data_IF_138089722422
#
_entry.id   IF_138089722422
#
_cell.length_a   1.000
_cell.length_b   1.000
_cell.length_c   1.000
_cell.angle_alpha   90.00
_cell.angle_beta   90.00
_cell.angle_gamma   90.00
#
_symmetry.space_group_name_H-M   'P 1'
#
loop_
_entity.id
_entity.type
_entity.pdbx_description
1 polymer ?
#
# COMPACT_ATOMS: atom_id res chain seq x y z
N UNK A 1 7.16 -2.28 45.67
CA UNK A 1 7.85 -3.19 44.96
C UNK A 1 7.84 -4.31 44.91
N UNK A 2 6.85 -4.78 43.77
CA UNK A 2 6.15 -6.06 43.07
C UNK A 2 5.71 -6.15 41.44
N UNK A 3 6.71 -5.84 40.70
CA UNK A 3 6.20 -6.15 39.44
C UNK A 3 5.03 -7.62 39.43
N UNK A 4 3.97 -7.40 38.43
CA UNK A 4 2.77 -8.12 38.36
C UNK A 4 2.97 -8.87 37.05
N UNK A 5 3.22 -10.03 36.77
CA UNK A 5 3.26 -10.96 35.70
C UNK A 5 1.79 -11.23 35.53
N UNK A 6 1.45 -10.86 34.49
CA UNK A 6 -0.04 -11.48 33.73
C UNK A 6 0.41 -12.82 33.20
N UNK A 7 -0.11 -14.23 33.69
CA UNK A 7 -0.73 -15.11 33.73
C UNK A 7 -1.98 -15.22 32.80
N UNK A 8 -1.42 -16.38 31.71
CA UNK A 8 -2.44 -16.67 30.42
C UNK A 8 -3.21 -18.11 31.12
N UNK A 9 -4.10 -17.82 31.53
CA UNK A 9 -4.74 -19.56 31.72
C UNK A 9 -5.64 -19.37 30.56
N UNK A 10 -5.59 -20.85 29.96
CA UNK A 10 -6.54 -21.31 28.76
C UNK A 10 -7.56 -21.80 29.53
N UNK A 11 -8.73 -21.32 29.39
CA UNK A 11 -9.62 -21.99 29.61
C UNK A 11 -10.64 -22.48 28.32
N UNK A 12 -10.87 -23.80 28.48
CA UNK A 12 -11.85 -24.48 27.58
C UNK A 12 -13.01 -24.32 27.49
N UNK A 13 -13.74 -24.07 26.48
CA UNK A 13 -15.20 -24.25 26.38
C UNK A 13 -16.09 -23.22 25.47
N UNK A 14 -16.68 -23.41 24.71
CA UNK A 14 -17.66 -22.89 23.49
C UNK A 14 -17.72 -21.67 22.89
N UNK A 15 -17.65 -21.38 21.58
CA UNK A 15 -18.24 -20.48 20.41
C UNK A 15 -18.24 -19.35 21.06
N UNK A 16 -17.29 -18.13 21.03
CA UNK A 16 -17.53 -16.81 20.27
C UNK A 16 -16.91 -16.79 19.16
N UNK A 17 -17.65 -15.94 18.04
CA UNK A 17 -16.90 -15.32 16.73
C UNK A 17 -16.32 -13.77 17.22
N UNK A 18 -15.15 -14.19 17.56
CA UNK A 18 -14.67 -12.72 17.48
C UNK A 18 -14.68 -12.09 16.32
N UNK A 19 -15.46 -10.98 16.29
CA UNK A 19 -15.24 -10.15 15.13
C UNK A 19 -14.31 -9.11 14.94
N UNK A 20 -13.45 -9.26 14.61
CA UNK A 20 -12.25 -8.57 14.14
C UNK A 20 -12.54 -7.80 12.98
N UNK A 21 -12.68 -6.87 12.80
CA UNK A 21 -12.91 -5.94 12.11
C UNK A 21 -10.79 -5.65 11.66
N UNK A 22 -11.03 -6.22 10.65
CA UNK A 22 -9.52 -6.18 10.12
C UNK A 22 -9.36 -4.45 9.57
N UNK A 23 -8.79 -3.20 10.32
CA UNK A 23 -8.54 -1.66 10.07
C UNK A 23 -7.32 -1.94 8.77
N UNK A 24 -7.57 -1.63 7.91
CA UNK A 24 -6.37 -1.31 6.91
C UNK A 24 -4.97 -0.71 7.08
N UNK A 25 -4.00 -0.62 7.34
CA UNK A 25 -3.08 0.50 8.12
C UNK A 25 -2.17 1.17 6.54
N UNK A 26 -3.04 1.49 6.17
CA UNK A 26 -2.71 2.35 4.41
C UNK A 26 -3.89 3.20 3.91
N UNK A 27 -4.93 3.40 4.76
CA UNK A 27 -6.13 4.59 4.27
C UNK A 27 -5.50 5.90 3.82
N UNK A 28 -5.61 6.26 2.60
CA UNK A 28 -5.13 7.67 2.09
C UNK A 28 -6.77 8.15 1.77
N UNK A 29 -7.05 9.41 2.45
CA UNK A 29 -7.86 10.55 2.09
C UNK A 29 -7.68 11.06 1.08
N UNK A 30 -8.24 11.88 0.15
CA UNK A 30 -8.48 12.51 -1.00
C UNK A 30 -9.92 13.14 -0.64
N UNK A 31 -9.85 14.95 -0.47
CA UNK A 31 -10.71 15.38 0.23
C UNK A 31 -10.34 16.69 -0.72
N UNK A 32 -11.75 17.22 -1.68
CA UNK A 32 -11.98 18.65 -1.45
C UNK A 32 -13.21 19.24 -0.68
N UNK A 33 -13.35 20.38 -0.22
CA UNK A 33 -14.23 21.28 0.67
C UNK A 33 -14.50 22.45 -0.05
N UNK A 34 -15.17 23.17 -0.19
CA UNK A 34 -15.80 24.54 0.09
C UNK A 34 -16.36 25.19 1.20
N UNK A 35 -16.27 26.56 0.99
CA UNK A 35 -17.02 27.30 2.18
C UNK A 35 -18.46 27.87 2.12
N UNK A 36 -19.33 28.82 2.23
CA UNK A 36 -20.00 29.35 2.05
C UNK A 36 -20.46 30.51 2.94
N UNK A 37 -20.71 31.61 2.28
CA UNK A 37 -20.58 32.93 3.61
C UNK A 37 -19.90 32.82 4.79
N UNK A 38 -18.56 32.45 4.40
CA UNK A 38 -17.80 32.90 5.52
C UNK A 38 -17.33 34.88 6.32
N UNK A 39 -17.61 34.85 7.13
CA UNK A 39 -17.51 36.00 7.83
C UNK A 39 -16.47 36.88 7.15
N UNK A 40 -16.55 38.56 6.76
CA UNK A 40 -15.61 39.05 6.01
C UNK A 40 -14.70 40.13 7.40
N UNK A 41 -13.83 39.37 7.06
CA UNK A 41 -12.87 40.21 8.35
C UNK A 41 -11.72 41.68 7.78
N UNK A 42 -11.50 41.32 6.20
CA UNK A 42 -10.80 42.85 5.84
C UNK A 42 -11.26 43.49 5.46
N UNK A 43 -11.07 45.03 5.59
CA UNK A 43 -11.24 46.26 5.47
C UNK A 43 -11.65 46.85 4.05
N UNK A 44 -11.03 46.39 3.44
CA UNK A 44 -10.98 46.57 2.05
C UNK A 44 -10.54 45.77 0.97
N UNK A 45 -11.91 44.68 0.76
CA UNK A 45 -11.67 43.33 0.12
C UNK A 45 -12.51 42.46 0.84
N UNK A 46 -12.90 41.28 0.04
CA UNK A 46 -13.63 40.18 1.04
C UNK A 46 -12.33 39.23 1.73
N UNK A 47 -12.29 38.19 2.79
CA UNK A 47 -11.48 37.52 3.12
C UNK A 47 -10.90 36.45 1.65
N UNK A 48 -9.55 36.22 2.53
CA UNK A 48 -8.90 35.47 1.95
C UNK A 48 -8.73 34.20 2.56
N UNK A 49 -9.53 33.41 2.59
CA UNK A 49 -9.82 32.13 3.55
C UNK A 49 -8.41 30.80 3.07
N UNK A 50 -8.41 30.22 4.24
CA UNK A 50 -7.68 28.69 4.60
C UNK A 50 -8.26 28.12 5.72
N UNK A 51 -8.06 26.43 5.24
CA UNK A 51 -8.20 25.77 6.45
C UNK A 51 -6.65 24.89 7.42
N UNK A 52 -7.01 25.17 8.38
CA UNK A 52 -6.20 24.21 9.34
C UNK A 52 -6.80 22.75 9.76
N UNK A 53 -6.09 21.69 9.43
CA UNK A 53 -6.47 20.37 10.02
C UNK A 53 -5.63 20.76 11.15
N UNK A 54 -6.39 19.51 12.39
CA UNK A 54 -5.55 19.31 13.76
C UNK A 54 -5.86 18.08 14.01
N UNK A 55 -4.98 17.18 14.11
CA UNK A 55 -5.43 15.58 14.54
C UNK A 55 -5.37 15.75 16.34
N UNK A 56 -6.40 15.36 16.48
CA UNK A 56 -6.42 14.75 18.38
C UNK A 56 -5.88 13.86 18.72
N UNK A 57 -4.74 14.47 19.79
CA UNK A 57 -4.13 12.92 20.23
C UNK A 57 -4.53 12.50 21.70
N UNK A 58 -3.83 11.80 22.07
CA UNK A 58 -4.55 10.74 23.50
C UNK A 58 -4.15 11.77 24.86
N UNK A 59 -3.64 12.53 24.78
CA UNK A 59 -3.54 13.69 25.91
C UNK A 59 -3.86 15.12 25.78
N UNK A 60 -5.52 14.45 24.57
CA UNK A 60 -6.03 15.98 24.56
C UNK A 60 -5.45 16.78 23.45
N UNK A 61 -4.83 17.04 23.54
CA UNK A 61 -3.69 17.97 22.37
C UNK A 61 -3.93 18.05 21.15
N UNK A 62 -4.02 18.93 20.06
CA UNK A 62 -4.16 18.91 19.04
C UNK A 62 -2.94 19.63 18.36
N UNK A 63 -2.67 18.70 16.88
CA UNK A 63 -1.55 18.81 16.28
C UNK A 63 -2.12 18.90 14.85
N UNK A 64 -1.23 20.28 14.33
CA UNK A 64 -1.72 20.34 13.02
C UNK A 64 -1.32 19.62 11.75
N UNK A 65 -2.07 18.41 11.15
CA UNK A 65 -1.79 17.62 10.05
C UNK A 65 -2.39 18.14 8.71
N UNK A 66 -2.69 19.36 8.20
CA UNK A 66 -2.50 20.14 6.97
C UNK A 66 -3.10 20.69 7.10
N UNK A 67 -2.55 21.63 5.53
CA UNK A 67 -3.58 23.39 5.72
C UNK A 67 -3.70 23.61 4.09
N UNK A 68 -4.60 23.71 4.17
CA UNK A 68 -4.61 24.01 2.50
C UNK A 68 -4.21 25.75 1.88
N UNK A 69 -4.40 25.94 1.26
CA UNK A 69 -4.04 27.09 -0.04
C UNK A 69 -5.12 28.34 0.90
N UNK A 70 -4.48 29.50 0.32
CA UNK A 70 -4.94 30.97 0.61
C UNK A 70 -5.97 31.27 -0.73
N UNK A 71 -7.12 31.08 -0.59
CA UNK A 71 -8.48 31.40 -2.07
C UNK A 71 -8.97 33.00 -1.52
N UNK A 72 -8.01 33.89 -2.48
CA UNK A 72 -8.35 35.49 -2.13
C UNK A 72 -9.89 36.30 -2.38
N UNK A 73 -9.79 36.83 -1.79
CA UNK A 73 -11.03 37.51 -2.20
C UNK A 73 -12.58 37.51 -2.39
N UNK A 74 -12.93 35.87 -1.19
CA UNK A 74 -13.99 35.11 -1.61
C UNK A 74 -14.59 35.01 -0.43
N UNK A 75 -15.77 34.88 -0.37
CA UNK A 75 -16.24 34.01 1.20
C UNK A 75 -17.15 33.13 0.57
N UNK A 76 -16.91 32.98 -0.40
CA UNK A 76 -17.00 31.42 -0.66
C UNK A 76 -15.70 31.07 -1.62
N UNK A 77 -14.99 30.15 -0.93
CA UNK A 77 -14.14 29.68 -1.38
C UNK A 77 -14.32 28.67 -1.49
N UNK A 78 -13.09 28.11 -2.36
CA UNK A 78 -13.44 26.21 -3.19
C UNK A 78 -11.81 25.68 -2.77
N UNK A 79 -11.62 25.02 -2.11
CA UNK A 79 -9.98 24.59 -1.97
C UNK A 79 -10.01 23.80 -2.84
N UNK A 80 -8.47 23.39 -3.46
CA UNK A 80 -7.86 22.32 -4.06
C UNK A 80 -8.04 21.29 -3.34
N UNK A 81 -8.55 19.96 -4.21
CA UNK A 81 -8.42 18.60 -3.50
C UNK A 81 -6.88 18.45 -3.10
N UNK A 82 -6.94 17.90 -1.93
CA UNK A 82 -5.56 17.38 -1.29
C UNK A 82 -5.60 16.08 -0.42
N UNK A 83 -4.31 15.20 -0.28
CA UNK A 83 -4.19 14.46 -0.22
C UNK A 83 -3.60 13.86 1.51
N UNK A 84 -4.31 13.14 2.19
CA UNK A 84 -3.54 13.28 3.77
C UNK A 84 -3.73 11.37 3.85
N UNK A 85 -2.69 10.89 4.97
CA UNK A 85 -3.06 9.51 5.04
C UNK A 85 -4.00 9.66 6.49
N UNK A 86 -5.20 8.84 6.40
CA UNK A 86 -5.79 8.65 7.74
C UNK A 86 -5.06 8.37 9.03
N UNK A 87 -4.06 7.61 9.08
CA UNK A 87 -2.98 7.85 10.23
C UNK A 87 -2.61 9.34 10.05
N UNK A 88 -1.87 9.85 9.55
CA UNK A 88 -1.43 11.19 9.79
C UNK A 88 -3.26 12.63 10.45
N UNK A 89 -4.37 12.05 9.73
CA UNK A 89 -5.58 12.60 9.95
C UNK A 89 -6.08 12.73 11.64
N UNK A 90 -6.10 11.16 11.50
CA UNK A 90 -6.60 10.87 12.98
C UNK A 90 -6.05 9.17 13.63
N UNK A 91 -4.95 8.79 13.23
CA UNK A 91 -3.77 8.11 14.31
C UNK A 91 -4.70 6.68 13.80
N UNK A 92 -5.61 6.33 12.79
CA UNK A 92 -5.68 5.06 12.26
C UNK A 92 -7.33 5.01 13.51
N UNK A 93 -7.74 5.92 14.15
CA UNK A 93 -9.00 5.89 14.86
C UNK A 93 -10.23 6.85 13.90
N UNK A 94 -10.88 6.16 12.90
CA UNK A 94 -12.08 6.80 12.08
C UNK A 94 -12.97 7.71 12.79
N UNK A 95 -13.11 7.30 13.99
CA UNK A 95 -14.25 7.93 14.89
C UNK A 95 -13.08 9.33 15.83
N UNK A 96 -12.23 8.95 15.89
CA UNK A 96 -11.15 10.32 16.73
C UNK A 96 -11.54 11.59 15.99
N UNK A 97 -11.62 12.83 16.54
CA UNK A 97 -12.33 13.95 16.90
C UNK A 97 -10.54 14.74 15.96
N UNK A 98 -11.42 14.99 14.75
CA UNK A 98 -10.64 16.13 13.57
C UNK A 98 -10.78 17.24 14.21
N UNK A 99 -10.11 18.30 14.18
CA UNK A 99 -10.85 20.05 14.24
C UNK A 99 -9.93 20.58 12.93
N UNK A 100 -11.47 21.21 12.05
CA UNK A 100 -10.94 21.86 11.78
C UNK A 100 -10.58 23.80 11.77
N UNK A 101 -10.27 24.86 11.68
CA UNK A 101 -10.26 25.82 11.83
C UNK A 101 -9.97 26.65 10.86
N UNK A 102 -11.20 27.80 10.13
CA UNK A 102 -11.25 28.75 9.41
C UNK A 102 -10.25 29.83 9.60
N UNK A 103 -9.36 30.27 8.79
CA UNK A 103 -8.37 31.41 9.14
C UNK A 103 -9.14 32.40 7.85
N UNK A 104 -8.68 34.32 8.33
CA UNK A 104 -8.57 34.96 6.97
C UNK A 104 -6.99 35.17 7.03
N UNK A 105 -6.83 34.75 6.15
CA UNK A 105 -5.02 35.28 5.27
C UNK A 105 -4.67 36.81 5.62
N UNK A 106 -3.66 37.28 6.47
CA UNK A 106 -3.21 38.38 6.44
C UNK A 106 -1.69 38.36 6.46
N UNK A 107 -1.15 39.71 5.43
CA UNK A 107 0.48 39.98 5.27
C UNK A 107 0.93 40.00 6.12
N UNK A 108 1.09 40.38 7.35
CA UNK A 108 1.79 40.39 8.33
C UNK A 108 1.71 39.25 9.46
N UNK A 109 1.20 38.31 8.92
CA UNK A 109 1.39 36.93 9.67
C UNK A 109 -0.10 36.48 10.59
N UNK A 110 -0.57 37.88 10.84
CA UNK A 110 -2.12 37.97 11.97
C UNK A 110 -2.83 37.73 11.66
N UNK A 111 -2.57 36.12 11.00
CA UNK A 111 -4.36 35.62 10.50
C UNK A 111 -5.47 35.53 11.76
N UNK A 112 -6.14 36.37 10.91
CA UNK A 112 -7.99 36.82 11.19
C UNK A 112 -8.96 35.73 11.65
N UNK A 113 -9.03 34.96 12.57
CA UNK A 113 -9.76 33.89 13.25
C UNK A 113 -11.21 34.04 12.71
N UNK A 114 -11.78 33.26 11.42
CA UNK A 114 -13.20 32.89 11.02
C UNK A 114 -14.25 32.50 12.21
N UNK A 115 -13.61 31.16 12.43
CA UNK A 115 -14.35 30.37 13.56
C UNK A 115 -13.66 28.73 12.96
N UNK A 116 -13.82 27.61 13.56
CA UNK A 116 -13.49 26.01 14.14
C UNK A 116 -15.26 25.25 14.01
N UNK A 117 -14.41 24.32 12.90
CA UNK A 117 -16.07 23.17 13.63
C UNK A 117 -14.80 21.85 14.02
N UNK A 118 -15.60 20.77 14.45
CA UNK A 118 -15.09 19.39 14.82
C UNK A 118 -15.73 18.65 14.22
N UNK A 119 -15.19 17.42 13.35
CA UNK A 119 -15.67 16.69 12.94
C UNK A 119 -14.92 15.23 12.94
N UNK A 120 -14.94 13.59 12.28
CA UNK A 120 -14.30 12.27 12.62
C UNK A 120 -13.97 12.00 10.85
N UNK A 121 -13.22 11.29 10.73
CA UNK A 121 -13.00 10.77 9.28
C UNK A 121 -13.93 9.94 8.73
N UNK A 122 -15.01 9.20 9.90
CA UNK A 122 -15.81 8.42 9.07
C UNK A 122 -17.14 9.60 8.84
N UNK A 123 -17.33 10.75 9.48
CA UNK A 123 -18.27 11.89 8.70
C UNK A 123 -17.64 12.17 7.36
N UNK A 124 -16.79 13.06 7.23
CA UNK A 124 -15.89 13.20 5.91
C UNK A 124 -15.90 11.92 4.84
N UNK A 125 -15.55 11.15 5.22
CA UNK A 125 -15.24 9.94 4.44
C UNK A 125 -16.52 9.70 3.92
N UNK A 126 -18.28 9.96 4.18
CA UNK A 126 -19.34 10.26 3.48
C UNK A 126 -19.38 11.02 2.63
N UNK A 127 -18.66 11.70 1.96
CA UNK A 127 -18.51 12.44 0.94
C UNK A 127 -19.36 13.76 0.32
N UNK A 128 -20.15 13.71 -0.42
CA UNK A 128 -20.71 15.12 -1.05
C UNK A 128 -22.73 14.38 -0.17
N UNK A 129 -22.54 15.39 0.82
CA UNK A 129 -24.36 14.59 1.69
C UNK A 129 -24.37 15.84 2.55
N UNK A 130 -26.00 15.82 2.45
CA UNK A 130 -26.57 16.58 3.33
C UNK A 130 -25.97 16.98 4.87
N UNK A 131 -25.36 15.77 4.92
CA UNK A 131 -24.93 15.57 6.68
C UNK A 131 -23.36 15.84 6.50
N UNK A 132 -23.04 16.52 5.63
CA UNK A 132 -21.35 16.97 5.17
C UNK A 132 -21.64 18.39 5.30
N UNK A 133 -22.25 19.31 5.90
CA UNK A 133 -22.15 20.32 5.97
C UNK A 133 -22.29 21.45 7.29
N UNK A 134 -20.99 21.62 7.67
CA UNK A 134 -20.30 21.63 9.56
C UNK A 134 -20.47 23.82 9.38
N UNK A 135 -21.61 23.86 10.34
CA UNK A 135 -21.05 25.03 10.74
C UNK A 135 -20.28 25.77 11.66
N UNK A 136 -19.27 26.94 10.49
CA UNK A 136 -18.27 27.34 11.29
C UNK A 136 -18.63 28.47 12.63
N UNK A 137 -18.11 27.63 13.59
CA UNK A 137 -18.41 28.21 15.11
C UNK A 137 -17.38 29.47 15.38
N UNK A 138 -17.49 30.75 15.88
CA UNK A 138 -16.70 31.62 16.29
C UNK A 138 -16.62 31.70 18.21
N UNK A 139 -16.08 31.16 18.81
CA UNK A 139 -16.20 30.58 20.44
C UNK A 139 -16.65 32.06 20.84
N UNK A 140 -15.61 33.27 20.49
CA UNK A 140 -15.43 34.68 20.73
C UNK A 140 -16.98 35.51 20.29
N UNK A 141 -17.48 35.36 19.48
CA UNK A 141 -18.92 35.55 18.74
C UNK A 141 -19.97 34.62 19.25
N UNK A 142 -19.89 34.11 19.81
CA UNK A 142 -21.16 33.16 19.94
C UNK A 142 -21.04 33.56 21.88
N UNK A 143 -19.83 33.67 22.61
CA UNK A 143 -20.75 34.08 23.76
C UNK A 143 -20.52 35.90 23.70
N UNK A 144 -20.80 36.97 23.06
CA UNK A 144 -20.69 38.03 22.84
C UNK A 144 -21.84 38.39 21.99
N UNK A 145 -22.54 38.20 21.36
CA UNK A 145 -23.88 37.79 20.33
C UNK A 145 -24.93 37.29 20.55
N UNK A 146 -26.04 37.84 20.84
CA UNK A 146 -27.20 37.07 21.37
C UNK A 146 -27.92 35.92 20.18
N UNK A 147 -27.65 36.79 19.14
CA UNK A 147 -28.16 36.00 17.69
C UNK A 147 -27.16 35.84 16.73
N UNK A 148 -26.27 35.34 17.76
CA UNK A 148 -25.08 34.31 16.64
C UNK A 148 -25.50 33.14 16.22
N UNK A 149 -25.45 33.01 14.80
CA UNK A 149 -25.66 31.39 14.06
C UNK A 149 -24.66 30.92 13.84
N UNK A 150 -23.87 30.97 13.17
CA UNK A 150 -22.43 30.50 12.18
C UNK A 150 -21.70 31.88 11.85
N UNK A 151 -20.77 31.24 11.69
CA UNK A 151 -19.56 32.59 10.34
C UNK A 151 -19.29 32.03 9.16
N UNK A 152 -20.13 31.17 8.35
CA UNK A 152 -20.51 30.40 7.34
C UNK A 152 -20.37 28.92 7.22
N UNK A 153 -20.62 28.39 6.47
CA UNK A 153 -20.63 26.98 6.41
C UNK A 153 -19.26 26.33 5.56
N UNK A 154 -18.97 25.58 5.81
CA UNK A 154 -17.83 24.49 5.17
C UNK A 154 -18.64 23.12 4.55
N UNK A 155 -18.07 22.81 3.57
CA UNK A 155 -18.96 21.49 2.91
C UNK A 155 -18.04 20.82 2.27
N UNK A 156 -17.99 19.54 2.54
CA UNK A 156 -17.05 18.01 1.44
C UNK A 156 -17.21 18.33 -0.33
N UNK A 157 -16.96 18.76 -0.67
CA UNK A 157 -17.16 18.75 -2.58
C UNK A 157 -17.34 16.95 -2.63
N UNK A 158 -15.70 16.67 -2.55
CA UNK A 158 -15.67 15.24 -2.70
C UNK A 158 -14.92 14.61 -1.89
N UNK A 159 -14.85 13.36 -1.33
CA UNK A 159 -14.29 12.66 -0.35
C UNK A 159 -14.06 11.12 -0.82
N UNK A 160 -12.95 10.67 -1.46
CA UNK A 160 -12.38 9.82 -1.62
C UNK A 160 -11.77 8.74 -0.44
N UNK A 161 -12.03 8.16 0.19
CA UNK A 161 -11.18 7.23 0.73
C UNK A 161 -10.63 6.26 -0.50
N UNK A 162 -9.69 6.30 -0.43
CA UNK A 162 -8.81 5.40 -1.56
C UNK A 162 -8.66 4.23 -0.50
N UNK A 163 -9.24 3.29 -0.16
CA UNK A 163 -8.87 2.16 0.49
C UNK A 163 -7.93 1.99 -1.07
N UNK A 164 -7.01 2.24 -0.96
CA UNK A 164 -6.49 1.87 -2.86
C UNK A 164 -5.91 0.50 -2.83
N UNK A 165 -6.59 -0.06 -3.71
CA UNK A 165 -6.44 -1.32 -4.18
C UNK A 165 -6.87 -2.37 -3.30
N UNK A 166 -8.25 -2.80 -3.57
CA UNK A 166 -8.63 -4.36 -3.76
C UNK A 166 -9.51 -4.65 -5.05
N UNK A 167 -7.50 -5.05 -5.97
CA UNK A 167 -7.40 -5.62 -7.04
C UNK A 167 -6.68 -6.51 -6.35
N UNK A 168 -7.44 -7.99 -6.94
CA UNK A 168 -6.56 -9.45 -6.75
C UNK A 168 -5.23 -9.05 -7.57
N UNK A 169 -4.09 -9.31 -6.32
CA UNK A 169 -2.49 -8.94 -6.65
C UNK A 169 -2.41 -10.48 -6.55
N UNK A 170 -2.26 -11.05 -7.74
CA UNK A 170 -1.65 -12.71 -7.36
C UNK A 170 0.26 -11.92 -7.84
N UNK A 171 0.54 -12.58 -6.45
CA UNK A 171 2.07 -12.55 -5.89
C UNK A 171 2.55 -13.64 -6.20
N UNK A 172 3.32 -13.80 -7.41
CA UNK A 172 4.25 -15.24 -7.38
C UNK A 172 5.59 -14.78 -8.20
N UNK A 173 6.62 -15.29 -7.35
CA UNK A 173 7.99 -15.77 -7.71
C UNK A 173 9.09 -15.66 -7.13
N UNK A 174 9.79 -16.94 -6.64
CA UNK A 174 10.52 -17.30 -5.79
C UNK A 174 12.21 -17.97 -6.08
N UNK A 175 13.12 -16.98 -6.61
CA UNK A 175 14.32 -17.64 -6.74
C UNK A 175 14.82 -19.18 -5.72
N UNK A 176 15.62 -20.17 -6.49
CA UNK A 176 16.20 -20.46 -5.38
C UNK A 176 18.10 -20.24 -6.17
N UNK A 177 18.88 -20.06 -5.78
CA UNK A 177 20.44 -20.03 -5.90
C UNK A 177 21.42 -20.34 -5.46
N UNK A 178 22.60 -20.61 -5.63
CA UNK A 178 23.45 -21.85 -5.69
C UNK A 178 23.96 -21.94 -3.82
N UNK A 179 23.88 -23.09 -3.46
CA UNK A 179 24.54 -23.19 -2.54
C UNK A 179 23.60 -24.46 -1.71
N UNK A 180 24.34 -25.61 -1.34
CA UNK A 180 23.89 -26.71 -0.68
C UNK A 180 22.63 -26.32 0.78
N UNK A 181 21.01 -26.49 0.36
CA UNK A 181 20.52 -25.12 1.91
C UNK A 181 20.89 -26.25 3.06
N UNK A 182 22.02 -27.62 3.01
CA UNK A 182 22.03 -28.06 4.48
C UNK A 182 23.51 -27.70 4.95
N UNK A 183 24.04 -26.35 3.96
CA UNK A 183 25.39 -25.65 4.20
C UNK A 183 25.30 -24.31 4.74
N UNK A 184 25.62 -24.16 5.85
CA UNK A 184 26.06 -22.74 6.55
C UNK A 184 25.86 -21.48 5.80
N UNK A 185 26.52 -21.57 4.83
CA UNK A 185 27.08 -20.56 4.18
C UNK A 185 26.21 -20.80 2.74
N UNK A 186 25.13 -20.76 2.78
CA UNK A 186 24.21 -21.58 1.27
C UNK A 186 23.15 -19.61 1.61
N UNK A 187 22.79 -19.44 0.88
CA UNK A 187 21.75 -18.29 0.79
C UNK A 187 20.35 -18.89 1.45
N UNK A 188 20.37 -19.87 1.12
CA UNK A 188 19.01 -21.41 1.42
C UNK A 188 19.26 -21.86 2.69
N UNK A 189 20.25 -21.33 3.12
CA UNK A 189 20.38 -22.26 4.40
C UNK A 189 19.30 -22.48 5.19
N UNK A 190 18.85 -24.02 5.39
CA UNK A 190 17.48 -24.39 6.41
C UNK A 190 17.92 -24.17 8.00
N UNK A 191 18.20 -23.12 8.51
CA UNK A 191 18.64 -22.96 10.19
C UNK A 191 17.12 -23.38 10.90
N UNK A 192 17.50 -23.96 11.60
CA UNK A 192 15.86 -24.40 12.37
C UNK A 192 15.55 -23.10 13.44
N UNK A 193 16.45 -22.08 13.56
CA UNK A 193 16.12 -20.56 14.71
C UNK A 193 15.71 -19.56 13.72
N UNK A 194 16.26 -19.54 12.22
CA UNK A 194 16.02 -18.29 11.80
C UNK A 194 15.62 -18.18 10.22
N UNK A 195 15.30 -17.81 9.52
CA UNK A 195 14.83 -17.61 8.34
C UNK A 195 15.89 -17.34 7.53
N UNK A 196 16.26 -18.21 6.26
CA UNK A 196 17.41 -17.14 5.47
C UNK A 196 16.88 -16.05 4.49
N UNK A 197 17.74 -15.28 4.01
CA UNK A 197 17.46 -14.16 3.43
C UNK A 197 16.57 -14.18 2.84
N UNK A 198 16.42 -15.32 1.47
CA UNK A 198 15.18 -15.33 0.93
C UNK A 198 13.87 -15.33 1.39
N UNK A 199 14.11 -16.23 2.66
CA UNK A 199 12.92 -16.47 3.68
C UNK A 199 12.24 -15.27 3.96
N UNK A 200 13.35 -14.21 4.50
CA UNK A 200 13.49 -12.89 5.26
C UNK A 200 12.46 -11.73 4.32
N UNK A 201 13.32 -11.85 2.97
CA UNK A 201 12.72 -10.94 1.92
C UNK A 201 11.22 -11.42 1.48
N UNK A 202 11.06 -12.57 1.23
CA UNK A 202 9.65 -13.07 1.02
C UNK A 202 8.26 -12.55 2.32
N UNK A 203 9.00 -13.05 3.19
CA UNK A 203 8.06 -12.39 4.46
C UNK A 203 7.93 -10.57 4.55
N UNK A 204 9.42 -10.44 4.12
CA UNK A 204 9.04 -8.78 4.14
C UNK A 204 8.10 -8.17 3.42
N UNK A 205 8.34 -8.83 1.86
CA UNK A 205 7.70 -7.65 0.96
C UNK A 205 6.29 -8.36 0.92
N UNK A 206 5.97 -10.11 1.05
CA UNK A 206 4.77 -10.71 0.97
C UNK A 206 3.32 -10.12 2.38
N UNK A 207 4.15 -10.12 3.31
CA UNK A 207 3.42 -9.85 4.58
C UNK A 207 2.41 -8.54 4.12
N UNK A 208 2.86 -7.27 2.68
CA UNK A 208 2.14 -6.56 3.23
C UNK A 208 1.78 -6.36 1.62
N UNK A 209 1.77 -6.76 0.99
CA UNK A 209 1.28 -7.14 -0.40
C UNK A 209 0.21 -8.17 0.06
N UNK A 210 0.18 -8.93 0.32
CA UNK A 210 -0.66 -9.96 0.31
C UNK A 210 -2.54 -9.39 1.06
N UNK A 211 -1.80 -8.06 1.59
CA UNK A 211 -3.67 -7.39 2.32
C UNK A 211 -4.29 -7.03 1.37
N UNK A 212 -3.27 -6.49 -0.21
CA UNK A 212 -4.10 -6.19 -1.38
C UNK A 212 -4.62 -7.14 -1.87
N UNK A 213 -4.46 -8.25 -1.73
CA UNK A 213 -4.91 -9.85 -2.61
C UNK A 213 -6.21 -10.27 -1.92
N UNK A 214 -7.48 -10.23 -2.09
CA UNK A 214 -8.59 -10.62 -2.05
C UNK A 214 -8.70 -12.03 -1.31
N UNK A 215 -8.35 -13.65 -2.05
CA UNK A 215 -8.08 -14.54 -1.59
C UNK A 215 -6.82 -15.20 -1.36
N UNK A 216 -6.25 -14.39 -1.27
CA UNK A 216 -4.61 -14.51 -0.51
C UNK A 216 -3.98 -15.89 -0.74
N UNK A 217 -4.65 -16.22 -2.17
CA UNK A 217 -3.92 -17.16 -3.00
C UNK A 217 -3.22 -16.68 -4.07
N UNK A 218 -1.62 -17.39 -3.29
CA UNK A 218 -0.58 -16.51 -4.70
C UNK A 218 -0.11 -18.18 -4.81
N UNK A 219 0.30 -18.07 -6.15
CA UNK A 219 0.75 -19.17 -7.36
C UNK A 219 2.54 -19.11 -6.96
N UNK A 220 3.12 -19.72 -6.63
CA UNK A 220 4.17 -20.08 -5.72
C UNK A 220 5.17 -20.89 -7.19
N UNK A 221 6.17 -20.21 -7.68
CA UNK A 221 7.37 -20.45 -8.49
C UNK A 221 8.69 -20.90 -8.29
N UNK A 222 9.30 -21.49 -7.91
CA UNK A 222 10.63 -21.83 -8.72
C UNK A 222 11.43 -21.90 -9.95
N UNK A 223 12.41 -21.12 -9.68
CA UNK A 223 13.02 -21.00 -11.38
C UNK A 223 14.50 -21.65 -11.14
N UNK A 224 14.78 -22.47 -12.18
CA UNK A 224 16.93 -22.82 -12.04
C UNK A 224 16.96 -23.76 -11.18
N UNK A 225 15.87 -24.87 -11.20
CA UNK A 225 16.48 -26.23 -10.17
C UNK A 225 16.17 -27.32 -11.51
N UNK A 226 16.56 -28.23 -11.04
CA UNK A 226 16.73 -29.73 -11.64
C UNK A 226 15.68 -30.78 -11.09
N UNK A 227 14.42 -30.82 -11.05
CA UNK A 227 13.39 -31.31 -10.43
C UNK A 227 13.51 -32.83 -10.53
N UNK A 228 12.98 -33.42 -9.43
CA UNK A 228 13.22 -34.84 -9.94
C UNK A 228 12.25 -35.05 -10.61
N UNK A 229 12.14 -36.74 -11.18
CA UNK A 229 13.24 -37.64 -10.38
C UNK A 229 14.12 -37.84 -11.49
N UNK A 230 13.52 -37.05 -12.65
CA UNK A 230 14.91 -37.00 -13.74
C UNK A 230 15.90 -35.94 -14.20
N UNK A 231 15.48 -35.25 -13.07
CA UNK A 231 16.91 -34.08 -13.12
C UNK A 231 16.79 -32.75 -14.19
N UNK A 232 15.65 -32.93 -14.93
CA UNK A 232 15.57 -31.70 -15.96
C UNK A 232 15.38 -30.51 -15.35
N UNK A 233 16.31 -29.97 -15.77
CA UNK A 233 15.79 -28.33 -15.57
C UNK A 233 15.23 -27.47 -16.18
N UNK A 234 14.08 -26.83 -14.95
CA UNK A 234 13.28 -26.20 -14.96
C UNK A 234 13.34 -24.74 -14.65
N UNK A 235 13.18 -23.81 -15.24
CA UNK A 235 13.05 -22.39 -15.40
C UNK A 235 11.93 -22.21 -14.80
N UNK A 236 10.76 -22.52 -14.75
CA UNK A 236 9.51 -22.46 -13.93
C UNK A 236 9.29 -23.00 -13.52
N UNK A 237 8.67 -23.77 -12.19
CA UNK A 237 7.99 -25.19 -11.44
C UNK A 237 7.57 -24.68 -10.04
N UNK A 238 6.03 -24.88 -10.05
CA UNK A 238 5.21 -25.01 -8.58
C UNK A 238 6.20 -25.40 -7.39
N UNK A 239 6.01 -24.15 -6.11
CA UNK A 239 6.99 -24.39 -5.65
C UNK A 239 6.03 -25.62 -4.60
N UNK A 240 5.13 -25.63 -4.38
CA UNK A 240 3.92 -26.88 -3.54
C UNK A 240 3.98 -28.12 -4.61
N UNK A 241 4.54 -28.13 -5.66
CA UNK A 241 4.70 -29.66 -6.48
C UNK A 241 3.36 -29.59 -7.24
N UNK A 242 2.27 -29.12 -7.08
CA UNK A 242 1.12 -29.22 -8.00
C UNK A 242 1.13 -27.78 -9.28
N UNK A 243 1.48 -29.28 -10.38
CA UNK A 243 1.17 -27.98 -11.69
C UNK A 243 -0.35 -27.95 -12.13
N UNK A 244 -1.06 -28.35 -11.54
CA UNK A 244 -2.83 -27.96 -12.00
C UNK A 244 -3.15 -26.88 -11.24
N UNK A 245 -2.82 -26.83 -9.90
CA UNK A 245 -2.99 -26.02 -8.69
C UNK A 245 -1.68 -25.32 -8.25
N UNK A 246 -0.97 -24.32 -8.70
CA UNK A 246 0.34 -23.63 -8.01
C UNK A 246 0.01 -23.06 -6.87
N UNK A 247 -0.84 -22.77 -6.75
CA UNK A 247 -1.67 -21.65 -5.49
C UNK A 247 -1.17 -21.97 -4.15
N UNK A 248 -0.43 -21.32 -2.96
CA UNK A 248 -0.48 -21.19 -1.80
C UNK A 248 -1.38 -20.32 -0.88
N UNK A 249 -1.75 -20.95 -0.07
CA UNK A 249 -2.91 -20.14 0.76
C UNK A 249 -1.88 -19.01 2.13
N UNK A 250 -2.26 -17.60 1.57
CA UNK A 250 -1.32 -16.42 2.18
C UNK A 250 0.32 -16.73 2.17
N UNK A 251 1.15 -15.64 2.17
CA UNK A 251 2.26 -16.30 2.28
C UNK A 251 3.55 -16.84 3.55
N UNK A 252 2.53 -17.86 4.74
CA UNK A 252 3.17 -18.54 5.07
C UNK A 252 2.58 -19.92 4.59
N UNK A 253 1.89 -20.02 3.77
CA UNK A 253 1.96 -21.40 2.38
C UNK A 253 2.86 -21.20 1.85
N UNK A 254 3.13 -20.00 1.36
CA UNK A 254 4.40 -19.62 0.16
C UNK A 254 5.61 -20.14 1.19
N UNK A 255 6.28 -19.54 2.00
CA UNK A 255 7.10 -20.06 2.60
C UNK A 255 7.19 -21.49 2.81
N UNK A 256 5.83 -21.87 3.41
CA UNK A 256 6.15 -23.49 3.46
C UNK A 256 6.23 -24.23 2.39
N UNK A 257 5.80 -23.92 1.17
CA UNK A 257 6.35 -24.65 -0.11
C UNK A 257 7.60 -24.40 -0.55
N UNK A 258 8.03 -23.02 -0.45
CA UNK A 258 9.57 -23.01 -0.55
C UNK A 258 10.21 -23.55 0.33
N UNK A 259 10.10 -23.83 1.84
CA UNK A 259 11.20 -24.50 2.50
C UNK A 259 10.88 -26.31 2.41
N UNK A 260 9.77 -26.87 1.66
CA UNK A 260 9.65 -28.09 1.58
C UNK A 260 10.41 -28.34 -0.36
N UNK A 261 9.96 -27.36 -1.60
CA UNK A 261 10.52 -27.61 -2.40
C UNK A 261 12.18 -27.66 -2.46
N UNK A 262 13.38 -27.11 -1.07
CA UNK A 262 14.28 -26.99 -0.91
C UNK A 262 14.96 -28.50 -0.83
N UNK A 263 14.10 -29.32 -0.29
CA UNK A 263 14.10 -30.64 0.30
C UNK A 263 14.56 -31.36 -0.85
N UNK A 264 13.47 -31.08 -1.80
CA UNK A 264 13.53 -32.16 -3.00
C UNK A 264 14.07 -32.09 -4.69
N UNK A 265 14.17 -30.17 -4.47
CA UNK A 265 15.04 -29.80 -5.92
C UNK A 265 16.79 -29.84 -5.77
N UNK A 266 17.39 -29.90 -6.80
CA UNK A 266 18.56 -29.67 -6.93
C UNK A 266 18.79 -28.16 -7.66
N UNK A 267 19.14 -27.35 -6.36
CA UNK A 267 19.44 -26.00 -7.29
C UNK A 267 20.56 -26.00 -8.29
N UNK A 268 20.31 -25.18 -9.49
CA UNK A 268 20.75 -25.48 -10.66
C UNK A 268 20.88 -23.70 -11.50
N UNK A 269 22.19 -23.19 -12.34
CA UNK A 269 22.01 -22.09 -13.16
C UNK A 269 22.16 -22.44 -14.89
N UNK A 270 21.40 -21.41 -15.67
CA UNK A 270 21.41 -20.48 -15.51
C UNK A 270 20.21 -19.65 -14.82
N UNK A 271 20.55 -18.23 -14.45
CA UNK A 271 19.22 -17.52 -14.14
C UNK A 271 18.67 -16.73 -15.46
N UNK A 272 17.36 -17.23 -15.32
CA UNK A 272 16.86 -16.41 -16.46
C UNK A 272 15.31 -15.92 -16.23
N UNK A 273 15.02 -14.83 -16.40
CA UNK A 273 14.19 -13.66 -15.89
C UNK A 273 12.86 -13.83 -16.83
N UNK A 274 13.26 -14.12 -18.21
CA UNK A 274 11.98 -13.52 -19.41
C UNK A 274 11.29 -14.91 -19.32
N UNK A 275 11.28 -15.48 -19.00
CA UNK A 275 10.11 -16.86 -19.04
C UNK A 275 9.32 -16.39 -18.24
N UNK A 276 9.39 -16.42 -17.13
CA UNK A 276 9.13 -15.76 -15.40
C UNK A 276 7.84 -14.51 -15.89
N UNK A 277 8.85 -13.61 -16.26
CA UNK A 277 8.30 -12.31 -17.26
C UNK A 277 6.95 -12.56 -18.02
N UNK A 278 6.89 -13.53 -18.61
CA UNK A 278 6.30 -13.82 -19.72
C UNK A 278 5.39 -14.41 -19.70
N UNK A 279 5.42 -15.47 -19.14
CA UNK A 279 4.44 -16.18 -17.79
C UNK A 279 2.96 -15.18 -17.22
N UNK A 280 3.83 -14.36 -16.29
CA UNK A 280 2.71 -13.59 -15.59
C UNK A 280 2.27 -12.62 -16.75
N UNK A 281 2.94 -12.44 -17.83
CA UNK A 281 2.12 -11.30 -18.91
C UNK A 281 1.73 -12.06 -19.56
N UNK A 282 1.32 -13.40 -20.22
CA UNK A 282 0.15 -14.11 -20.39
C UNK A 282 -0.83 -13.91 -19.51
N UNK A 283 -0.73 -14.33 -18.39
CA UNK A 283 -2.20 -14.12 -17.72
C UNK A 283 -2.84 -12.44 -17.74
N UNK A 284 -1.71 -11.65 -17.33
CA UNK A 284 -2.03 -10.51 -17.51
C UNK A 284 -2.98 -10.06 -18.56
N UNK A 285 -1.97 -10.14 -19.78
CA UNK A 285 -3.05 -10.30 -20.72
C UNK A 285 -4.38 -9.88 -20.96
N UNK A 286 -5.09 -11.47 -20.20
CA UNK A 286 -6.38 -11.92 -20.24
C UNK A 286 -7.28 -10.69 -19.66
N UNK A 287 -6.85 -9.67 -18.90
CA UNK A 287 -7.20 -8.58 -17.96
C UNK A 287 -7.31 -7.62 -18.76
N UNK A 288 -8.58 -7.14 -19.26
CA UNK A 288 -8.57 -5.92 -20.01
C UNK A 288 -9.77 -4.47 -18.97
N UNK A 289 -10.48 -5.27 -18.43
CA UNK A 289 -11.35 -4.42 -17.65
C UNK A 289 -10.92 -4.02 -16.56
N UNK A 290 -9.90 -3.47 -16.10
CA UNK A 290 -9.36 -3.11 -14.54
C UNK A 290 -9.59 -4.27 -13.17
N UNK A 291 -10.14 -4.94 -13.82
CA UNK A 291 -10.56 -6.23 -12.53
C UNK A 291 -9.57 -6.72 -11.64
N UNK A 292 -8.49 -7.05 -12.05
CA UNK A 292 -7.32 -7.33 -11.28
C UNK A 292 -5.57 -6.21 -12.12
N UNK A 293 -4.68 -6.93 -11.27
CA UNK A 293 -3.27 -6.07 -11.49
C UNK A 293 -2.47 -7.23 -11.04
N UNK A 294 -1.50 -7.23 -11.35
CA UNK A 294 -0.55 -8.62 -11.01
C UNK A 294 0.84 -7.72 -10.45
N UNK A 295 0.99 -8.45 -9.41
CA UNK A 295 2.61 -8.18 -9.42
C UNK A 295 3.32 -9.45 -9.53
N UNK A 296 4.62 -9.23 -9.77
CA UNK A 296 5.13 -10.27 -9.91
C UNK A 296 6.50 -9.67 -9.10
N UNK A 297 6.34 -10.41 -7.89
CA UNK A 297 8.11 -10.77 -6.91
C UNK A 297 8.73 -11.32 -7.64
N UNK A 298 9.82 -11.50 -7.57
CA UNK A 298 10.93 -11.84 -7.65
C UNK A 298 12.19 -11.35 -6.52
N UNK A 299 12.36 -12.70 -6.44
CA UNK A 299 13.55 -12.45 -5.36
C UNK A 299 15.27 -13.42 -6.22
N UNK A 300 16.22 -12.69 -5.83
CA UNK A 300 17.42 -12.99 -6.94
C UNK A 300 18.98 -12.64 -5.26
N UNK A 301 19.81 -13.71 -5.81
CA UNK A 301 21.27 -13.89 -5.43
C UNK A 301 22.54 -13.10 -6.50
N UNK A 302 21.76 -12.86 -7.04
CA UNK A 302 22.86 -12.43 -8.39
C UNK A 302 22.57 -11.81 -10.00
N UNK A 303 23.25 -11.84 -10.71
CA UNK A 303 23.33 -11.06 -12.01
C UNK A 303 21.89 -11.99 -13.19
N UNK A 304 21.27 -11.87 -13.84
CA UNK A 304 20.82 -12.45 -14.75
C UNK A 304 21.35 -12.57 -16.23
N UNK A 305 21.31 -14.04 -16.62
CA UNK A 305 21.79 -14.58 -17.95
C UNK A 305 21.05 -14.53 -19.06
N UNK A 306 20.18 -13.93 -19.04
CA UNK A 306 19.18 -13.23 -20.66
C UNK A 306 18.59 -12.03 -20.28
N UNK A 307 19.94 -11.13 -20.41
CA UNK A 307 19.44 -9.60 -20.30
C UNK A 307 19.09 -9.38 -21.38
N UNK A 308 19.15 -9.43 -22.21
CA UNK A 308 18.63 -8.92 -24.32
C UNK A 308 16.87 -9.48 -23.98
N UNK A 309 16.63 -10.35 -23.07
CA UNK A 309 15.30 -11.46 -23.43
C UNK A 309 14.43 -10.37 -22.70
N UNK A 310 15.00 -10.50 -21.29
CA UNK A 310 14.66 -9.46 -19.85
C UNK A 310 13.95 -8.46 -20.46
N UNK A 311 14.68 -7.40 -21.00
CA UNK A 311 14.28 -6.51 -21.47
C UNK A 311 13.23 -5.99 -22.28
N UNK A 312 13.64 -7.27 -23.32
CA UNK A 312 11.93 -7.91 -24.75
C UNK A 312 10.72 -7.86 -23.75
N UNK A 313 11.15 -8.74 -22.84
CA UNK A 313 10.15 -9.45 -22.09
C UNK A 313 9.25 -8.29 -21.27
N UNK A 314 10.18 -7.28 -20.62
CA UNK A 314 9.87 -6.10 -19.92
C UNK A 314 8.92 -5.40 -20.70
N UNK A 315 9.67 -4.58 -22.09
CA UNK A 315 9.02 -4.11 -23.14
C UNK A 315 7.42 -4.46 -23.47
N UNK A 316 7.72 -5.64 -23.77
CA UNK A 316 6.50 -6.14 -23.96
C UNK A 316 4.81 -6.55 -23.11
N UNK A 317 5.60 -6.24 -22.03
CA UNK A 317 4.69 -6.35 -20.71
C UNK A 317 4.45 -5.33 -19.96
N UNK A 318 4.90 -3.87 -20.58
CA UNK A 318 5.17 -2.58 -20.07
C UNK A 318 3.30 -2.16 -20.37
N UNK A 319 2.63 -2.96 -21.80
CA UNK A 319 1.53 -1.95 -21.66
C UNK A 319 0.16 -2.96 -21.00
N UNK A 320 0.65 -3.86 -20.22
CA UNK A 320 -0.29 -5.05 -19.22
C UNK A 320 -0.80 -4.54 -18.17
N UNK A 321 -1.60 -4.84 -17.64
CA UNK A 321 -2.32 -4.77 -15.97
C UNK A 321 -1.18 -5.55 -14.68
N UNK A 322 0.47 -5.41 -15.17
CA UNK A 322 1.10 -5.96 -13.94
C UNK A 322 2.19 -4.87 -14.44
N UNK A 323 3.30 -5.09 -12.67
CA UNK A 323 4.46 -4.90 -11.96
C UNK A 323 4.94 -5.78 -11.87
N UNK A 324 6.60 -5.61 -11.86
CA UNK A 324 7.51 -6.43 -11.28
C UNK A 324 8.41 -6.01 -10.23
N UNK A 325 8.57 -6.96 -9.10
CA UNK A 325 9.39 -6.53 -7.92
C UNK A 325 10.60 -7.27 -8.09
N UNK A 326 11.46 -6.78 -8.12
CA UNK A 326 13.23 -7.30 -8.18
C UNK A 326 14.01 -7.26 -6.62
N UNK A 327 13.54 -8.32 -5.68
CA UNK A 327 14.65 -8.05 -4.66
C UNK A 327 16.14 -8.78 -4.56
N UNK A 328 17.29 -7.93 -4.80
CA UNK A 328 18.85 -8.56 -4.48
C UNK A 328 19.12 -9.25 -3.09
N UNK A 329 19.41 -10.70 -2.97
CA UNK A 329 20.04 -10.50 -1.31
C UNK A 329 20.97 -11.17 -1.95
N UNK A 330 21.78 -11.32 -0.89
CA UNK A 330 23.43 -11.77 -0.76
C UNK A 330 24.48 -11.00 -1.38
N UNK A 331 26.12 -10.77 -1.54
CA UNK A 331 26.43 -10.37 -1.65
C UNK A 331 26.90 -9.54 -2.85
N UNK A 332 26.41 -9.75 -4.11
CA UNK A 332 26.28 -10.00 -5.51
C UNK A 332 26.20 -8.71 -5.84
N UNK A 333 26.85 -8.32 -7.01
CA UNK A 333 26.89 -6.54 -7.68
C UNK A 333 25.35 -6.80 -8.71
N UNK A 334 24.72 -5.64 -8.31
CA UNK A 334 23.45 -5.69 -8.78
C UNK A 334 23.26 -4.65 -9.89
N UNK A 335 24.09 -4.30 -10.78
CA UNK A 335 24.34 -3.07 -11.75
C UNK A 335 23.68 -3.18 -12.76
N UNK A 336 22.99 -4.63 -13.07
CA UNK A 336 21.97 -4.93 -14.82
C UNK A 336 20.89 -4.88 -14.02
N UNK A 337 20.92 -5.30 -12.78
CA UNK A 337 19.48 -5.11 -12.23
C UNK A 337 19.10 -3.21 -12.35
N UNK A 338 20.09 -2.52 -11.66
CA UNK A 338 19.41 -0.85 -11.91
C UNK A 338 19.28 -0.72 -13.16
N UNK A 339 19.68 -1.10 -14.64
CA UNK A 339 19.27 -0.88 -16.27
C UNK A 339 18.07 -1.22 -15.90
N UNK A 340 17.42 -2.06 -15.35
CA UNK A 340 15.98 -2.82 -14.92
C UNK A 340 15.11 -2.08 -14.48
N UNK A 341 15.15 -1.37 -13.74
CA UNK A 341 14.43 -0.18 -12.99
C UNK A 341 13.93 0.53 -13.19
N UNK A 342 14.14 1.36 -14.87
CA UNK A 342 13.74 2.17 -15.32
C UNK A 342 13.60 3.85 -14.88
N UNK A 343 13.85 3.76 -13.75
CA UNK A 343 13.58 5.31 -12.83
C UNK A 343 14.94 6.60 -14.13
N UNK A 344 16.15 6.17 -14.16
CA UNK A 344 16.96 6.61 -15.29
C UNK A 344 16.67 7.17 -16.40
N UNK A 345 16.49 5.61 -16.91
CA UNK A 345 16.38 5.15 -18.31
C UNK A 345 15.66 4.20 -18.75
N UNK A 346 14.25 4.89 -18.94
CA UNK A 346 13.12 3.85 -19.66
C UNK A 346 13.75 2.78 -20.24
N UNK A 347 12.98 1.25 -20.10
CA UNK A 347 13.91 0.16 -20.51
C UNK A 347 13.25 0.04 -22.30
N UNK A 348 14.83 -0.26 -22.89
CA UNK A 348 13.98 -0.12 -24.37
C UNK A 348 14.73 -1.05 -25.11
N UNK A 349 13.92 -2.33 -25.95
CA UNK A 349 14.42 -3.38 -26.75
C UNK A 349 14.30 -2.77 -28.45
N UNK A 350 15.31 -3.10 -29.22
CA UNK A 350 14.99 -2.96 -30.62
C UNK A 350 14.77 -1.91 -31.06
N UNK A 351 14.84 -0.33 -30.20
CA UNK A 351 14.21 0.63 -30.52
C UNK A 351 12.73 1.11 -30.10
N UNK A 352 12.20 0.16 -29.88
CA UNK A 352 10.73 0.22 -29.16
C UNK A 352 11.18 0.77 -27.58
N UNK A 353 10.66 1.65 -26.88
CA UNK A 353 10.48 2.10 -25.25
C UNK A 353 9.48 1.73 -25.12
N UNK A 354 9.49 0.94 -23.99
CA UNK A 354 8.51 0.37 -23.02
C UNK A 354 7.35 1.97 -22.49
N UNK A 355 6.23 1.26 -22.85
CA UNK A 355 4.88 2.25 -22.53
C UNK A 355 4.83 2.90 -21.02
N UNK A 356 5.51 2.03 -19.97
CA UNK A 356 5.23 2.74 -18.71
C UNK A 356 6.79 2.17 -17.67
N UNK A 357 6.91 2.40 -16.62
CA UNK A 357 7.60 1.97 -16.00
C UNK A 357 6.80 0.73 -15.29
N UNK A 358 7.09 -0.83 -14.82
CA UNK A 358 6.95 -1.80 -14.37
C UNK A 358 7.95 -2.29 -13.43
N UNK A 359 9.05 -2.06 -13.79
CA UNK A 359 10.16 -2.49 -12.73
C UNK A 359 10.44 -1.93 -11.54
N UNK A 360 10.47 -2.46 -10.04
CA UNK A 360 11.09 -2.45 -9.37
C UNK A 360 12.19 -2.66 -8.81
N UNK A 361 13.92 -2.74 -8.67
CA UNK A 361 15.09 -2.91 -8.33
C UNK A 361 15.01 -2.71 -6.86
N UNK A 362 14.94 -3.95 -5.62
CA UNK A 362 15.58 -3.34 -4.43
C UNK A 362 16.20 -4.36 -3.59
N UNK A 363 17.99 -3.52 -3.54
CA UNK A 363 18.63 -4.85 -2.79
C UNK A 363 18.74 -4.85 -0.96
N UNK A 364 18.02 -5.84 -0.86
CA UNK A 364 17.91 -6.36 0.37
C UNK A 364 19.28 -6.36 1.46
N UNK A 365 20.23 -6.05 0.95
CA UNK A 365 21.06 -6.30 1.84
C UNK A 365 21.46 -4.24 2.57
N UNK A 366 20.71 -3.62 2.04
CA UNK A 366 20.25 -2.38 2.23
C UNK A 366 19.99 -2.08 3.52
N UNK A 367 18.82 -2.84 3.98
CA UNK A 367 18.06 -2.72 4.96
C UNK A 367 18.16 -3.66 6.06
N UNK A 368 19.53 -4.83 5.82
CA UNK A 368 19.73 -5.91 7.28
C UNK A 368 20.32 -4.81 8.28
N UNK A 369 20.15 -4.22 9.33
CA UNK A 369 21.15 -3.54 9.78
C UNK A 369 21.85 -4.84 11.02
N UNK A 370 22.45 -4.59 10.78
CA UNK A 370 23.89 -5.25 11.94
C UNK A 370 23.46 -5.41 13.39
N UNK A 371 23.05 -4.11 13.95
CA UNK A 371 22.28 -3.87 15.55
C UNK A 371 20.85 -5.15 15.95
N UNK A 372 20.37 -5.80 14.86
CA UNK A 372 19.12 -6.55 15.07
C UNK A 372 17.69 -5.64 15.26
N UNK A 373 17.60 -4.60 14.54
CA UNK A 373 16.64 -3.99 14.65
C UNK A 373 15.90 -4.18 13.75
N UNK A 374 15.32 -5.66 13.40
CA UNK A 374 14.51 -6.11 12.17
C UNK A 374 13.42 -5.75 12.03
N UNK A 375 12.02 -4.92 12.88
CA UNK A 375 11.23 -4.80 12.72
C UNK A 375 11.25 -3.16 12.04
N UNK A 376 11.78 -2.56 11.97
CA UNK A 376 12.03 -0.91 11.63
C UNK A 376 12.74 -1.46 10.54
N UNK A 377 13.53 -2.11 10.21
CA UNK A 377 13.96 -2.42 8.60
C UNK A 377 13.52 -3.21 7.63
N UNK A 378 12.62 -3.95 8.42
CA UNK A 378 11.82 -4.60 7.10
C UNK A 378 10.42 -3.41 6.68
N UNK A 379 10.05 -2.59 7.32
CA UNK A 379 8.93 -1.15 7.82
C UNK A 379 10.18 -0.37 6.35
N UNK A 380 11.50 -0.40 6.14
CA UNK A 380 11.98 0.36 5.16
C UNK A 380 11.74 -0.02 3.86
N UNK A 381 12.38 -1.24 3.94
CA UNK A 381 11.99 -2.00 2.75
C UNK A 381 11.07 -2.07 1.81
N UNK A 382 10.07 -2.20 3.29
CA UNK A 382 8.31 -1.95 2.32
C UNK A 382 8.00 -0.81 1.84
N UNK A 383 8.69 0.01 2.75
CA UNK A 383 8.66 1.76 2.13
C UNK A 383 8.93 1.20 0.36
N UNK A 384 9.97 1.03 0.05
CA UNK A 384 10.97 1.18 -1.05
C UNK A 384 10.07 0.70 -2.12
N UNK A 385 9.60 -0.85 -1.29
CA UNK A 385 9.80 -2.03 -2.42
C UNK A 385 8.34 -0.97 -3.05
N UNK A 386 7.35 -0.74 -1.91
CA UNK A 386 5.88 -0.12 -2.30
C UNK A 386 5.74 1.01 -2.95
N UNK A 387 6.81 1.33 -2.97
CA UNK A 387 6.77 3.26 -3.36
C UNK A 387 5.86 3.61 -4.58
N UNK A 388 6.96 2.75 -5.79
CA UNK A 388 6.33 2.95 -7.22
C UNK A 388 5.15 2.06 -7.93
N UNK A 389 4.36 1.01 -7.06
CA UNK A 389 3.49 0.22 -7.39
C UNK A 389 2.18 1.07 -7.39
N UNK A 390 1.61 1.35 -6.33
CA UNK A 390 0.34 2.66 -6.53
C UNK A 390 0.72 3.53 -8.24
N UNK A 391 1.73 4.19 -8.28
CA UNK A 391 1.79 5.26 -9.30
C UNK A 391 2.15 4.05 -10.72
N UNK A 392 2.63 3.01 -10.84
CA UNK A 392 2.72 2.41 -12.06
C UNK A 392 1.16 1.95 -12.24
N UNK A 393 0.20 1.31 -11.46
CA UNK A 393 -0.82 1.11 -11.48
C UNK A 393 -2.08 2.34 -11.27
N UNK A 394 -1.89 3.13 -11.04
CA UNK A 394 -2.41 4.47 -11.57
C UNK A 394 -2.30 4.73 -13.12
N UNK A 395 -1.14 4.68 -13.57
CA UNK A 395 -0.54 4.90 -14.82
C UNK A 395 -1.36 4.39 -15.58
N UNK A 396 -1.26 2.72 -15.45
CA UNK A 396 -1.97 1.65 -16.15
C UNK A 396 -3.44 2.15 -16.16
N UNK A 397 -4.14 2.25 -15.01
CA UNK A 397 -5.30 2.56 -15.20
C UNK A 397 -5.54 3.60 -15.98
N UNK A 398 -5.50 5.06 -15.86
CA UNK A 398 -5.46 5.81 -16.59
C UNK A 398 -5.22 6.02 -17.91
N UNK A 399 -4.09 5.45 -18.54
CA UNK A 399 -3.46 5.03 -19.76
C UNK A 399 -4.64 4.19 -21.26
N UNK A 400 -5.30 3.53 -20.24
CA UNK A 400 -6.69 2.48 -20.72
C UNK A 400 -7.63 3.56 -20.46
N UNK A 401 -8.15 4.43 -19.52
CA UNK A 401 -9.70 5.45 -19.48
C UNK A 401 -10.26 4.38 -17.92
N UNK A 402 -9.56 3.64 -17.28
CA UNK A 402 -10.60 2.51 -16.80
C UNK A 402 -10.93 3.54 -15.53
N UNK A 403 -11.68 3.57 -15.07
CA UNK A 403 -12.37 4.34 -13.82
C UNK A 403 -12.37 3.37 -12.37
N UNK A 404 -11.90 3.80 -11.21
CA UNK A 404 -12.58 3.04 -10.52
C UNK A 404 -13.91 2.56 -10.10
N UNK A 405 -14.19 1.21 -9.85
CA UNK A 405 -15.53 0.49 -9.10
C UNK A 405 -16.17 1.34 -7.92
N UNK A 406 -17.45 1.42 -8.30
CA UNK A 406 -18.47 1.76 -7.28
C UNK A 406 -17.85 0.71 -6.33
N UNK A 407 -17.81 1.19 -5.03
CA UNK A 407 -17.71 0.51 -3.43
C UNK A 407 -18.76 -0.51 -3.62
N UNK A 408 -18.42 -1.76 -3.50
CA UNK A 408 -19.56 -2.77 -3.08
C UNK A 408 -20.25 -2.96 -1.78
N UNK A 409 -21.70 -2.44 -2.25
CA UNK A 409 -22.68 -1.95 -1.44
C UNK A 409 -22.51 -3.21 -0.51
N UNK A 410 -22.62 -3.35 0.38
CA UNK A 410 -22.48 -4.09 1.90
C UNK A 410 -23.86 -4.31 2.13
N UNK A 411 -24.47 -5.33 1.79
CA UNK A 411 -25.79 -5.65 1.88
C UNK A 411 -25.96 -6.08 3.48
N UNK A 412 -26.36 -5.45 4.34
CA UNK A 412 -26.50 -5.39 5.87
C UNK A 412 -26.87 -7.12 6.54
N UNK A 413 -26.04 -7.71 6.81
CA UNK A 413 -26.39 -9.01 6.98
C UNK A 413 -28.25 -8.87 7.83
N UNK A 414 -29.02 -10.13 7.82
CA UNK A 414 -30.45 -9.88 7.85
C UNK A 414 -29.94 -10.41 9.99
N UNK A 415 -31.14 -9.18 10.26
CA UNK A 415 -31.36 -9.18 11.75
C UNK A 415 -31.87 -10.49 12.32
N UNK A 416 -31.17 -11.34 13.24
CA UNK A 416 -31.68 -12.18 13.59
C UNK A 416 -32.49 -12.17 14.46
N UNK A 417 -33.82 -12.18 14.17
CA UNK A 417 -34.71 -12.45 15.32
C UNK A 417 -34.76 -12.64 16.89
N UNK A 418 -33.97 -12.32 17.93
CA UNK A 418 -34.25 -13.43 18.97
C UNK A 418 -35.94 -13.54 19.29
N UNK A 419 -36.59 -14.08 18.90
CA UNK A 419 -37.47 -14.55 19.94
C UNK A 419 -36.95 -14.98 21.43
N UNK A 420 -37.79 -14.47 22.28
CA UNK A 420 -38.35 -14.67 23.59
C UNK A 420 -38.58 -15.74 24.23
#
# INVERSE_FOLDING_TARGET
>A
MGAGVAQFKCGTGERGLLNYSLECDGDIATMQLCANKLDKKDFFGKSDPFLVFYRSNEDGTFTICHKTEVVKNTLNPVWQPFTIPVRALCNGDYDRTVKVDVYDWDRDGSHDFIGEFTTSYRELSRGQSQFNVYEVLNPKKKGKKKKYINSGTVSVVLSLSSCQLCHNFDLAKLRLANGNPSQPTSLHYMNPYQMNTYAMALKAVGEIIQDYDSDKLFPAYGFGAKLPPDGKISHAFPLNSDTENPNCVGIEGVLEAYFQSLRTVQLYGPTNFAPVINQVARSAADVTDGSQYFVLLMITDGVISDMVQTKEAVVNAASLPMSVIIVGVGPAEFDAMEELDGDEVRVSFRGRIAERDIVQFVPFRDYIDRSGNQVLSMARLAKDVLAEIPDQLLSYMKSRGIEPRPALETTPTPARYMRI
#
